data_IF_889246550297
#
_entry.id   IF_889246550297
#
_cell.length_a   1.000
_cell.length_b   1.000
_cell.length_c   1.000
_cell.angle_alpha   90.00
_cell.angle_beta   90.00
_cell.angle_gamma   90.00
#
_symmetry.space_group_name_H-M   'P 1'
#
loop_
_entity.id
_entity.type
_entity.pdbx_description
1 polymer ?
#
# COMPACT_ATOMS: atom_id res chain seq x y z
N UNK A 1 4.71 6.96 6.05
CA UNK A 1 4.88 5.95 5.96
C UNK A 1 3.93 5.52 4.83
N UNK A 2 2.85 6.15 4.14
CA UNK A 2 2.60 6.13 2.70
C UNK A 2 3.13 6.37 2.10
N UNK A 3 4.20 7.86 2.17
CA UNK A 3 4.98 8.63 1.10
C UNK A 3 6.38 7.78 0.90
N UNK A 4 7.06 6.92 1.88
CA UNK A 4 7.67 6.10 1.84
C UNK A 4 7.88 4.89 0.83
N UNK A 5 6.20 4.31 1.28
CA UNK A 5 5.94 2.86 0.65
C UNK A 5 6.26 3.54 -1.24
N UNK A 6 5.42 4.90 -1.42
CA UNK A 6 5.37 4.91 -2.54
C UNK A 6 6.51 5.47 -3.14
N UNK A 7 7.53 5.75 -2.63
CA UNK A 7 8.56 6.36 -3.42
C UNK A 7 9.77 5.43 -3.18
N UNK A 8 9.54 4.95 -2.91
CA UNK A 8 10.49 3.15 -2.05
C UNK A 8 11.67 3.24 -1.54
N UNK A 9 11.50 4.42 -0.39
CA UNK A 9 12.33 4.87 0.78
C UNK A 9 12.42 3.79 1.97
N UNK A 10 12.96 2.68 2.14
CA UNK A 10 13.08 1.61 2.55
C UNK A 10 13.29 1.82 3.76
N UNK A 11 13.93 2.94 4.57
CA UNK A 11 14.37 3.27 5.86
C UNK A 11 13.54 4.19 6.50
N UNK A 12 12.76 4.77 5.48
CA UNK A 12 11.71 5.63 6.35
C UNK A 12 9.96 5.02 6.54
N UNK A 13 9.99 4.16 4.99
CA UNK A 13 9.08 3.39 5.41
C UNK A 13 8.90 2.24 6.61
N UNK A 14 10.03 1.54 7.14
CA UNK A 14 10.18 0.65 8.12
C UNK A 14 10.03 1.56 9.36
N UNK A 15 10.72 2.58 9.52
CA UNK A 15 10.89 3.27 10.51
C UNK A 15 9.32 4.22 11.68
N UNK A 16 8.90 4.37 10.41
CA UNK A 16 7.22 4.34 10.31
C UNK A 16 6.90 3.62 10.48
N UNK A 17 6.47 2.40 10.24
CA UNK A 17 6.00 1.54 10.68
C UNK A 17 5.93 1.05 11.70
N UNK A 18 7.45 0.82 12.28
CA UNK A 18 7.72 0.63 13.55
C UNK A 18 6.97 1.10 14.63
N UNK A 19 7.13 2.82 14.27
CA UNK A 19 6.64 3.87 15.23
C UNK A 19 5.21 3.56 15.14
N UNK A 20 4.43 3.35 14.31
CA UNK A 20 2.96 3.08 14.38
C UNK A 20 2.55 2.14 14.96
N UNK A 21 3.01 0.73 15.01
CA UNK A 21 2.73 -0.56 15.86
C UNK A 21 2.97 -0.23 16.91
N UNK A 22 3.55 1.03 18.13
CA UNK A 22 3.62 1.01 19.00
C UNK A 22 2.39 1.30 19.57
N UNK A 23 1.80 2.56 19.27
CA UNK A 23 0.51 3.29 19.10
C UNK A 23 -0.42 2.81 18.56
N UNK A 24 -0.66 2.75 17.40
CA UNK A 24 -1.55 2.73 16.29
C UNK A 24 -2.47 1.53 15.91
N UNK A 25 -3.41 1.24 15.41
CA UNK A 25 -4.41 0.64 15.13
C UNK A 25 -4.03 -0.11 13.28
N UNK A 26 -3.91 -1.49 13.80
CA UNK A 26 -3.44 -1.93 12.59
C UNK A 26 -4.78 -2.19 11.42
N UNK A 27 -5.90 -2.50 11.90
CA UNK A 27 -7.09 -2.42 10.26
C UNK A 27 -7.37 -1.16 9.72
N UNK A 28 -6.94 0.01 10.60
CA UNK A 28 -6.99 1.19 9.86
C UNK A 28 -5.96 1.68 9.16
N UNK A 29 -4.31 0.75 10.21
CA UNK A 29 -3.34 1.38 8.56
C UNK A 29 -3.79 0.07 7.16
N UNK A 30 -3.93 -0.97 7.33
CA UNK A 30 -4.31 -2.01 6.07
C UNK A 30 -5.32 -1.41 5.33
N UNK A 31 -6.02 -0.67 6.08
CA UNK A 31 -7.18 0.01 4.88
C UNK A 31 -6.37 1.22 4.14
N UNK A 32 -5.91 2.34 5.13
CA UNK A 32 -5.35 3.08 4.02
C UNK A 32 -4.07 2.94 3.29
N UNK A 33 -3.19 1.95 3.40
CA UNK A 33 -2.26 1.01 2.81
C UNK A 33 -2.96 0.29 1.37
N UNK A 34 -4.48 -0.53 1.71
CA UNK A 34 -4.57 -0.97 0.12
C UNK A 34 -5.24 0.24 -0.52
N UNK A 35 -5.64 1.17 0.08
CA UNK A 35 -6.48 2.19 -0.67
C UNK A 35 -5.35 3.08 -1.48
N UNK A 36 -4.44 3.35 -0.98
CA UNK A 36 -2.85 3.80 -1.78
C UNK A 36 -2.72 2.91 -2.86
N UNK A 37 -2.30 1.53 -2.22
CA UNK A 37 -1.65 0.57 -3.53
C UNK A 37 -3.08 -0.05 -4.77
N UNK A 38 -4.05 -0.03 -3.92
CA UNK A 38 -4.88 -0.33 -5.27
C UNK A 38 -4.94 1.06 -6.42
N UNK A 39 -4.94 1.92 -5.61
CA UNK A 39 -3.98 3.59 -6.94
C UNK A 39 -3.35 3.25 -7.39
N UNK A 40 -1.55 2.23 -7.02
CA UNK A 40 -1.49 2.39 -7.56
C UNK A 40 -1.05 1.19 -8.80
N UNK A 41 -1.82 -0.15 -8.81
CA UNK A 41 -2.62 -1.32 -9.53
C UNK A 41 -2.86 -0.38 -10.72
N UNK A 42 -4.20 0.77 -10.18
CA UNK A 42 -4.92 1.03 -11.51
C UNK A 42 -3.95 1.86 -12.16
N UNK A 43 -3.23 2.84 -11.71
CA UNK A 43 -2.13 3.69 -12.13
C UNK A 43 -1.80 2.56 -13.31
N UNK A 44 -0.88 1.90 -12.81
CA UNK A 44 -0.24 0.72 -13.70
C UNK A 44 -0.90 0.59 -15.09
N UNK A 45 -1.88 0.41 -15.21
CA UNK A 45 -2.67 -0.30 -16.06
C UNK A 45 -3.35 0.97 -16.95
N UNK A 46 -3.85 1.93 -16.29
CA UNK A 46 -4.38 3.12 -16.90
C UNK A 46 -3.29 4.47 -16.88
N UNK A 47 -2.57 4.18 -17.29
CA UNK A 47 -1.50 5.69 -17.67
C UNK A 47 -2.23 6.66 -18.22
N UNK A 48 -2.68 6.30 -18.79
CA UNK A 48 -3.21 7.39 -19.91
C UNK A 48 -4.69 8.14 -19.23
N UNK A 49 -5.38 8.08 -18.28
CA UNK A 49 -6.36 8.78 -18.03
C UNK A 49 -6.20 9.38 -16.87
N UNK A 50 -5.14 9.64 -16.48
CA UNK A 50 -5.16 10.82 -15.28
C UNK A 50 -5.83 11.07 -14.04
N UNK A 51 -6.05 12.36 -14.14
CA UNK A 51 -6.98 12.88 -13.16
C UNK A 51 -8.65 11.96 -12.98
N UNK A 52 -9.27 12.12 -14.84
CA UNK A 52 -10.39 12.00 -14.98
C UNK A 52 -10.73 10.13 -14.19
N UNK A 53 -9.47 9.52 -14.50
CA UNK A 53 -9.68 8.06 -13.80
C UNK A 53 -9.56 8.31 -12.55
N UNK A 54 -8.80 8.89 -12.13
CA UNK A 54 -8.58 9.27 -10.04
C UNK A 54 -10.48 9.74 -10.09
N UNK A 55 -10.80 10.80 -10.54
CA UNK A 55 -12.44 10.91 -10.14
C UNK A 55 -13.28 9.91 -9.48
N UNK A 56 -12.93 9.41 -10.88
CA UNK A 56 -14.13 7.87 -11.06
C UNK A 56 -13.97 7.51 -9.47
N UNK A 57 -12.41 6.95 -8.86
CA UNK A 57 -12.50 6.11 -8.30
C UNK A 57 -12.73 7.09 -6.50
N UNK A 58 -12.82 8.17 -6.69
CA UNK A 58 -13.40 9.14 -5.68
C UNK A 58 -11.80 9.63 -5.05
N UNK A 59 -10.88 9.00 -5.90
CA UNK A 59 -9.66 9.66 -5.76
C UNK A 59 -8.95 11.52 -5.54
N UNK A 60 -8.50 11.40 -4.55
CA UNK A 60 -7.95 13.14 -4.67
C UNK A 60 -6.84 13.08 -4.86
N UNK A 61 -6.44 14.30 -6.47
CA UNK A 61 -4.80 14.23 -6.60
C UNK A 61 -3.93 14.02 -5.88
N UNK A 62 -3.43 14.69 -4.78
CA UNK A 62 -2.44 13.84 -4.45
C UNK A 62 -2.08 12.44 -4.37
N UNK A 63 -3.00 11.83 -3.74
CA UNK A 63 -3.36 9.99 -3.39
C UNK A 63 -2.89 9.49 -4.94
N UNK A 64 -3.41 9.98 -5.95
CA UNK A 64 -3.05 9.55 -7.55
C UNK A 64 -1.64 9.99 -7.77
N UNK A 65 -1.59 10.68 -7.35
CA UNK A 65 0.18 11.04 -7.55
C UNK A 65 0.88 10.26 -7.47
N UNK A 66 0.77 10.24 -5.88
CA UNK A 66 1.33 9.42 -5.11
C UNK A 66 1.71 8.13 -5.57
N UNK A 67 0.47 7.62 -6.11
CA UNK A 67 -0.09 6.29 -6.11
C UNK A 67 0.96 6.02 -7.91
N UNK A 68 1.14 7.00 -8.79
CA UNK A 68 1.58 6.85 -9.69
C UNK A 68 3.38 6.54 -9.76
N UNK A 69 3.67 7.41 -8.31
CA UNK A 69 5.56 7.05 -8.32
C UNK A 69 5.15 5.80 -7.41
N UNK A 70 4.46 4.87 -7.00
CA UNK A 70 4.46 3.50 -6.87
C UNK A 70 4.68 2.49 -7.94
N UNK A 71 3.91 2.93 -8.98
CA UNK A 71 3.67 2.49 -10.27
C UNK A 71 4.85 2.26 -11.11
N UNK A 72 5.18 3.63 -10.82
CA UNK A 72 6.92 3.72 -11.36
C UNK A 72 8.17 2.92 -10.45
N UNK A 73 7.55 2.77 -9.20
CA UNK A 73 8.63 2.44 -8.34
C UNK A 73 8.48 0.54 -8.69
N UNK A 74 7.40 0.08 -8.37
CA UNK A 74 7.01 -1.66 -8.30
C UNK A 74 6.76 -1.78 -9.84
N UNK A 75 6.80 -3.27 -9.67
CA UNK A 75 6.40 -3.99 -11.00
C UNK A 75 4.71 -4.32 -10.70
N UNK A 76 3.83 -3.91 -11.69
CA UNK A 76 2.29 -4.71 -11.28
C UNK A 76 2.10 -5.70 -10.75
N UNK A 77 2.63 -7.05 -11.10
CA UNK A 77 2.83 -8.41 -10.22
C UNK A 77 3.28 -7.37 -8.74
N UNK A 78 3.96 -7.13 -8.92
CA UNK A 78 4.66 -6.58 -7.00
C UNK A 78 3.39 -6.22 -6.45
N UNK A 79 2.75 -4.95 -6.93
CA UNK A 79 1.88 -4.14 -6.36
C UNK A 79 0.62 -5.57 -6.50
N UNK A 80 0.46 -6.08 -7.47
CA UNK A 80 -0.89 -7.06 -7.12
C UNK A 80 -0.80 -8.00 -5.95
N UNK A 81 0.15 -8.59 -6.18
CA UNK A 81 0.41 -9.18 -4.84
C UNK A 81 0.41 -8.62 -3.41
N UNK A 82 0.93 -7.10 -3.39
CA UNK A 82 0.95 -6.77 -2.05
C UNK A 82 -0.11 -6.52 -1.38
N UNK A 83 -1.50 -5.82 -2.65
CA UNK A 83 -2.94 -5.41 -2.41
C UNK A 83 -3.30 -6.98 -2.01
N UNK A 84 -3.17 -8.20 -2.14
CA UNK A 84 -3.47 -9.29 -2.42
C UNK A 84 -3.59 -9.60 -0.99
N UNK A 85 -2.18 -9.35 -0.29
CA UNK A 85 -1.46 -10.08 0.96
C UNK A 85 -2.61 -8.66 2.20
N UNK A 86 -2.66 -7.97 1.88
CA UNK A 86 -3.54 -6.94 2.64
C UNK A 86 -4.63 -6.99 2.69
N UNK A 87 -5.23 -7.29 1.69
CA UNK A 87 -6.70 -8.04 2.04
C UNK A 87 -6.82 -9.31 2.93
N UNK A 88 -6.09 -10.45 2.59
CA UNK A 88 -6.08 -11.44 3.33
C UNK A 88 -5.45 -10.85 5.07
N UNK A 89 -4.41 -9.73 5.58
CA UNK A 89 -4.05 -9.35 6.29
C UNK A 89 -5.35 -8.97 6.84
N UNK A 90 -6.36 -8.30 6.68
CA UNK A 90 -7.32 -7.65 6.71
C UNK A 90 -8.48 -8.75 7.08
N UNK A 91 -8.91 -9.67 6.64
CA UNK A 91 -9.69 -10.87 6.87
C UNK A 91 -9.17 -11.80 8.07
N UNK A 92 -8.28 -11.92 7.80
CA UNK A 92 -7.62 -12.67 9.00
C UNK A 92 -7.58 -12.40 10.84
N UNK A 93 -7.01 -10.93 10.53
CA UNK A 93 -7.43 -10.28 11.60
C UNK A 93 -8.40 -9.91 12.26
N UNK A 94 -9.70 -10.05 11.29
CA UNK A 94 -10.98 -9.89 11.72
C UNK A 94 -11.53 -11.34 12.40
N UNK A 95 -11.06 -12.05 11.95
CA UNK A 95 -10.81 -13.64 12.25
C UNK A 95 -10.49 -14.13 13.20
N UNK A 96 -9.52 -13.23 13.91
CA UNK A 96 -8.82 -13.80 15.13
C UNK A 96 -7.41 -14.80 14.48
N UNK A 97 -7.39 -14.88 13.34
CA UNK A 97 -5.88 -15.72 13.14
C UNK A 97 -4.94 -14.77 12.23
N UNK A 98 -4.68 -13.73 12.37
CA UNK A 98 -3.89 -12.92 11.89
C UNK A 98 -2.05 -12.52 12.15
N UNK A 99 -1.39 -12.82 11.44
CA UNK A 99 -0.14 -12.60 11.82
C UNK A 99 0.34 -11.11 12.64
N UNK A 100 -0.67 -10.13 12.57
CA UNK A 100 -0.55 -9.01 13.24
C UNK A 100 0.69 -7.99 12.48
N UNK A 101 1.54 -7.48 13.21
CA UNK A 101 1.79 -6.05 12.64
C UNK A 101 3.16 -6.96 11.48
N UNK A 102 3.47 -8.56 12.17
CA UNK A 102 4.80 -8.97 11.99
C UNK A 102 4.36 -9.63 10.75
N UNK A 103 3.07 -9.49 9.78
CA UNK A 103 2.24 -9.78 8.73
C UNK A 103 2.76 -8.55 7.83
N UNK A 104 2.24 -7.55 8.81
CA UNK A 104 2.50 -5.92 7.31
C UNK A 104 3.74 -5.82 7.10
N UNK A 105 5.07 -6.17 8.10
CA UNK A 105 5.99 -5.94 7.80
C UNK A 105 6.70 -7.05 6.72
N UNK A 106 6.61 -8.18 6.56
CA UNK A 106 6.89 -9.24 5.96
C UNK A 106 6.32 -8.89 4.49
N UNK A 107 5.11 -8.39 4.01
CA UNK A 107 4.54 -7.55 2.86
C UNK A 107 5.57 -6.52 2.59
N UNK A 108 5.72 -5.51 3.50
CA UNK A 108 6.31 -4.54 3.00
C UNK A 108 7.67 -4.81 2.46
N UNK A 109 8.50 -5.53 3.37
CA UNK A 109 9.82 -6.44 2.92
C UNK A 109 9.56 -6.64 1.61
N UNK A 110 8.95 -7.48 1.33
CA UNK A 110 9.01 -8.18 0.22
C UNK A 110 8.69 -7.72 -0.96
N UNK A 111 7.96 -6.52 -1.36
CA UNK A 111 7.36 -5.38 -2.13
C UNK A 111 8.60 -4.34 -2.34
N UNK A 112 9.33 -4.38 -1.23
CA UNK A 112 10.81 -3.29 -1.60
C UNK A 112 12.27 -3.86 -1.98
N UNK A 113 11.67 -5.77 -1.88
CA UNK A 113 13.16 -6.06 -2.42
C UNK A 113 12.86 -6.58 -3.62
N UNK A 114 11.90 -6.64 -4.27
CA UNK A 114 11.55 -7.18 -5.86
C UNK A 114 12.38 -6.17 -6.57
#
# INVERSE_FOLDING_TARGET
>A
LLDGLCSGDHIKTLKSLHAISKNGDLIPLVSAMHNRMRLAWYSSMHTQKGSLFAESLGAKNYAWNMAGNAARKYSPGSISKFVLGLIKINIDEKSGTGSGWAGIETLVIELMSC
#
